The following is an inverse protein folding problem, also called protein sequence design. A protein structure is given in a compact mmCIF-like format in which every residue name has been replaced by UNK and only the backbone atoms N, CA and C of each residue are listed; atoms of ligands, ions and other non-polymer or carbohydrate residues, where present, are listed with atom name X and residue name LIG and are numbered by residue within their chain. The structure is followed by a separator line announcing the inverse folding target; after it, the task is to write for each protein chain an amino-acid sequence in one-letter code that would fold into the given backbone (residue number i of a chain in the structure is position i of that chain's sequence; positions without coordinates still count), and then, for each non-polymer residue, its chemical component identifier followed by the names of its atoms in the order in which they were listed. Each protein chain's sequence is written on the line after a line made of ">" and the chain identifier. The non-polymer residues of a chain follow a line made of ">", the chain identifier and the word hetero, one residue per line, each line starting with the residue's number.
data_IF_459749274852
#
_entry.id   IF_459749274852
#
_cell.length_a   1.000
_cell.length_b   1.000
_cell.length_c   1.000
_cell.angle_alpha   90.00
_cell.angle_beta   90.00
_cell.angle_gamma   90.00
#
_symmetry.space_group_name_H-M   'P 1'
#
loop_
_entity.id
_entity.type
_entity.pdbx_description
1 polymer ?
#
# COMPACT_ATOMS: atom_id res chain seq x y z
N UNK A 1 -17.17 -21.10 13.41
CA UNK A 1 -17.68 -20.52 12.68
C UNK A 1 -17.43 -19.48 12.12
N UNK A 2 -17.10 -20.01 10.38
CA UNK A 2 -16.52 -18.79 9.84
C UNK A 2 -17.44 -17.98 9.83
N UNK A 3 -16.87 -16.80 9.33
CA UNK A 3 -17.11 -15.10 9.49
C UNK A 3 -16.48 -14.39 8.14
N UNK A 4 -17.42 -13.29 7.66
CA UNK A 4 -16.80 -12.80 6.45
C UNK A 4 -17.68 -11.15 6.97
N UNK A 5 -16.98 -10.09 6.77
CA UNK A 5 -17.43 -8.63 6.73
C UNK A 5 -17.87 -8.45 5.27
N UNK A 6 -18.75 -7.90 5.07
CA UNK A 6 -19.35 -7.62 3.77
C UNK A 6 -19.53 -6.52 3.42
N UNK A 7 -19.19 -5.64 2.66
CA UNK A 7 -19.34 -4.13 2.35
C UNK A 7 -20.27 -3.77 0.94
N UNK A 8 -21.17 -3.15 1.34
CA UNK A 8 -22.26 -2.77 -0.17
C UNK A 8 -21.33 -1.82 -1.07
N UNK A 9 -21.15 -2.11 -2.55
CA UNK A 9 -19.84 -1.50 -3.10
C UNK A 9 -19.90 -0.35 -3.19
N UNK A 10 -21.45 0.16 -3.94
CA UNK A 10 -22.19 1.83 -3.77
C UNK A 10 -22.13 2.47 -2.49
N UNK A 11 -22.28 1.84 -1.10
CA UNK A 11 -22.21 2.04 -0.05
C UNK A 11 -21.28 1.93 1.11
N UNK A 12 -19.99 2.43 1.19
CA UNK A 12 -18.99 1.69 2.02
C UNK A 12 -19.60 1.76 3.46
N UNK A 13 -20.41 2.20 4.01
CA UNK A 13 -21.09 2.31 5.55
C UNK A 13 -21.86 1.36 5.48
N UNK A 14 -22.74 0.75 4.52
CA UNK A 14 -23.56 -0.58 4.89
C UNK A 14 -22.90 -1.53 4.93
N UNK A 15 -22.25 -2.34 6.01
CA UNK A 15 -21.93 -3.24 6.53
C UNK A 15 -22.53 -4.42 7.13
N UNK A 16 -22.60 -5.92 6.69
CA UNK A 16 -22.70 -6.58 7.41
C UNK A 16 -21.47 -7.74 7.75
N UNK A 17 -21.85 -8.83 8.94
CA UNK A 17 -21.19 -9.64 9.36
C UNK A 17 -22.04 -10.71 8.66
N UNK A 18 -21.69 -11.78 7.60
CA UNK A 18 -22.12 -12.97 7.40
C UNK A 18 -21.42 -13.94 7.95
N UNK A 19 -22.03 -14.71 8.61
CA UNK A 19 -21.97 -16.27 8.78
C UNK A 19 -21.62 -16.99 7.68
N UNK A 20 -20.78 -17.82 7.71
CA UNK A 20 -20.62 -19.22 6.63
C UNK A 20 -20.65 -19.94 7.12
N UNK A 21 -21.00 -21.26 6.53
CA UNK A 21 -20.89 -22.60 6.55
C UNK A 21 -19.49 -23.25 6.65
N UNK A 22 -19.54 -24.33 7.38
CA UNK A 22 -18.11 -25.02 7.36
C UNK A 22 -18.30 -25.72 5.80
N UNK A 23 -17.25 -25.42 5.42
CA UNK A 23 -17.05 -26.27 3.97
C UNK A 23 -15.95 -27.14 4.31
N UNK A 24 -15.71 -28.41 3.31
CA UNK A 24 -14.80 -29.36 3.69
C UNK A 24 -14.12 -28.73 3.12
N UNK A 25 -12.66 -29.23 3.36
CA UNK A 25 -11.41 -28.46 2.52
C UNK A 25 -10.87 -29.39 1.24
N UNK A 26 -11.01 -28.49 0.33
CA UNK A 26 -10.42 -29.05 -0.73
C UNK A 26 -9.33 -29.72 -1.21
N UNK A 27 -8.98 -30.66 -2.09
CA UNK A 27 -7.65 -31.14 -2.40
C UNK A 27 -7.13 -30.42 -2.74
N UNK A 28 -5.13 -30.39 -1.88
CA UNK A 28 -4.41 -29.91 -2.16
C UNK A 28 -4.52 -27.99 -1.44
N UNK A 29 -5.24 -27.94 -0.76
CA UNK A 29 -5.56 -26.44 -0.47
C UNK A 29 -5.01 -25.98 1.32
N UNK A 30 -5.31 -25.33 1.70
CA UNK A 30 -5.02 -25.23 3.13
C UNK A 30 -6.05 -24.20 3.49
N UNK A 31 -6.35 -24.42 4.84
CA UNK A 31 -7.38 -23.67 5.79
C UNK A 31 -6.81 -22.13 6.67
N UNK A 32 -6.68 -20.90 6.29
CA UNK A 32 -5.77 -20.13 7.44
C UNK A 32 -7.11 -19.57 8.36
N UNK A 33 -7.02 -19.93 10.08
CA UNK A 33 -7.24 -18.49 10.71
C UNK A 33 -6.99 -17.60 10.55
N UNK A 34 -7.50 -16.67 10.47
CA UNK A 34 -7.12 -15.40 10.66
C UNK A 34 -6.67 -15.03 12.02
N UNK A 35 -5.54 -14.32 12.09
CA UNK A 35 -4.97 -14.13 13.72
C UNK A 35 -5.34 -12.38 13.74
N UNK A 36 -4.88 -11.82 13.29
CA UNK A 36 -4.65 -10.35 12.89
C UNK A 36 -4.89 -9.59 11.15
N UNK A 37 -5.17 -8.15 11.52
CA UNK A 37 -4.83 -7.78 10.32
C UNK A 37 -5.07 -5.94 10.53
N UNK A 38 -4.28 -5.40 9.89
CA UNK A 38 -4.50 -3.39 9.91
C UNK A 38 -5.19 -3.13 8.89
N UNK A 39 -6.04 -2.58 9.80
CA UNK A 39 -7.36 -1.25 9.29
C UNK A 39 -6.27 -0.08 8.92
N UNK A 40 -6.26 0.89 7.73
CA UNK A 40 -5.43 1.65 7.50
C UNK A 40 -6.05 2.35 6.14
N UNK A 41 -6.50 3.87 6.20
CA UNK A 41 -6.69 4.79 4.88
C UNK A 41 -6.65 4.07 3.76
N UNK A 42 -5.17 3.05 3.58
CA UNK A 42 -5.16 1.90 2.25
C UNK A 42 -6.31 1.08 2.12
N UNK A 43 -7.29 0.51 2.97
CA UNK A 43 -8.02 -0.45 2.90
C UNK A 43 -9.30 0.44 2.34
N UNK A 44 -9.50 1.45 3.09
CA UNK A 44 -10.62 2.77 2.30
C UNK A 44 -10.32 2.91 0.47
N UNK A 45 -9.30 3.36 0.38
CA UNK A 45 -8.86 2.88 -0.66
C UNK A 45 -9.35 2.02 -1.67
N UNK A 46 -8.70 0.58 -1.44
CA UNK A 46 -8.74 -0.68 -1.99
C UNK A 46 -10.66 -0.25 -1.94
N UNK A 47 -11.57 0.06 -1.25
CA UNK A 47 -12.70 -0.10 -1.42
C UNK A 47 -13.90 0.51 -1.89
N UNK A 48 -12.97 1.95 -2.37
CA UNK A 48 -13.56 3.12 -2.98
C UNK A 48 -12.99 2.81 -4.43
N UNK A 49 -12.02 2.53 -4.68
CA UNK A 49 -11.58 1.85 -6.27
C UNK A 49 -11.73 0.43 -6.96
N UNK A 50 -12.50 -0.20 -6.24
CA UNK A 50 -12.76 -1.81 -5.94
C UNK A 50 -12.72 -2.15 -7.36
N UNK A 51 -13.87 -1.41 -7.89
CA UNK A 51 -14.32 -1.90 -9.45
C UNK A 51 -12.92 -1.84 -10.61
N UNK A 52 -12.60 -0.44 -10.24
CA UNK A 52 -11.81 0.52 -11.34
C UNK A 52 -9.91 -0.37 -11.66
N UNK A 53 -9.42 -0.95 -10.07
CA UNK A 53 -8.31 -1.68 -10.09
C UNK A 53 -8.35 -3.11 -9.58
N UNK A 54 -9.66 -3.94 -9.60
CA UNK A 54 -9.74 -4.95 -9.35
C UNK A 54 -9.66 -5.32 -8.13
N UNK A 55 -9.91 -4.52 -7.02
CA UNK A 55 -9.76 -5.42 -5.60
C UNK A 55 -10.14 -5.76 -4.94
N UNK A 56 -11.89 -5.95 -5.64
CA UNK A 56 -12.90 -6.87 -5.12
C UNK A 56 -12.86 -8.19 -5.48
N UNK A 57 -11.97 -8.70 -6.42
CA UNK A 57 -11.22 -9.80 -7.29
C UNK A 57 -10.69 -10.60 -6.31
N UNK A 58 -9.96 -9.77 -5.21
CA UNK A 58 -8.81 -10.91 -4.36
C UNK A 58 -10.31 -11.74 -3.75
N UNK A 59 -11.14 -11.06 -3.44
CA UNK A 59 -11.89 -11.97 -2.31
C UNK A 59 -13.20 -11.81 -2.59
N UNK A 60 -13.85 -13.20 -3.71
CA UNK A 60 -15.26 -13.24 -4.28
C UNK A 60 -16.13 -13.15 -3.09
N UNK A 61 -17.56 -12.17 -3.41
CA UNK A 61 -18.29 -12.29 -2.58
C UNK A 61 -19.88 -12.16 -3.61
N UNK A 62 -20.81 -12.24 -2.33
CA UNK A 62 -22.05 -11.97 -3.16
C UNK A 62 -22.08 -10.79 -4.76
N UNK A 63 -23.01 -10.88 -5.56
CA UNK A 63 -23.46 -9.70 -6.43
C UNK A 63 -23.45 -8.29 -5.29
N UNK A 64 -23.16 -7.40 -5.60
CA UNK A 64 -23.40 -6.33 -5.00
C UNK A 64 -22.08 -5.81 -3.88
N UNK A 65 -21.91 -6.67 -3.06
CA UNK A 65 -20.89 -6.93 -2.26
C UNK A 65 -19.65 -6.79 -2.42
N UNK A 66 -18.77 -6.81 -1.83
CA UNK A 66 -17.08 -6.62 -2.01
C UNK A 66 -17.04 -7.05 -0.60
N UNK A 67 -15.61 -8.02 -0.11
CA UNK A 67 -14.74 -8.14 0.90
C UNK A 67 -13.57 -7.53 0.70
N UNK A 68 -13.19 -6.36 1.92
CA UNK A 68 -12.31 -5.70 2.01
C UNK A 68 -10.73 -6.15 2.08
N UNK A 69 -9.86 -6.37 1.36
CA UNK A 69 -8.45 -6.82 1.25
C UNK A 69 -7.74 -6.19 2.40
N UNK A 70 -6.64 -7.33 3.33
CA UNK A 70 -6.19 -6.12 4.73
C UNK A 70 -4.61 -7.39 4.28
N UNK A 71 -3.61 -6.53 5.01
CA UNK A 71 -2.06 -7.10 5.21
C UNK A 71 -2.48 -7.94 7.06
N UNK A 72 -2.01 -9.06 6.75
CA UNK A 72 -2.31 -9.79 8.07
C UNK A 72 -2.09 -10.48 8.38
N UNK A 73 -1.52 -11.70 9.55
CA UNK A 73 -1.21 -13.21 10.00
C UNK A 73 -2.37 -13.75 10.22
N UNK A 74 -1.77 -15.23 9.65
CA UNK A 74 -3.56 -16.21 10.08
C UNK A 74 -2.55 -17.51 10.26
N UNK A 75 -2.90 -18.52 10.81
CA UNK A 75 -2.23 -19.95 10.93
C UNK A 75 -3.32 -20.95 10.52
N UNK A 76 -2.42 -21.60 9.62
CA UNK A 76 -2.78 -23.06 8.94
C UNK A 76 -3.86 -23.95 9.88
N UNK A 77 -4.86 -24.43 10.17
CA UNK A 77 -5.76 -25.03 11.09
C UNK A 77 -6.39 -26.26 10.32
N UNK A 78 -6.25 -26.15 8.92
CA UNK A 78 -6.62 -27.53 8.25
C UNK A 78 -5.46 -27.94 6.97
N UNK A 79 -5.40 -28.73 6.55
CA UNK A 79 -4.18 -28.75 5.30
C UNK A 79 -4.70 -29.99 4.45
N UNK A 80 -4.80 -29.93 3.16
CA UNK A 80 -4.93 -30.93 2.39
C UNK A 80 -3.18 -30.73 1.28
N UNK A 81 -2.73 -29.94 1.71
CA UNK A 81 -1.48 -29.73 0.84
C UNK A 81 -0.10 -30.08 1.91
N UNK A 82 0.75 -31.12 1.54
CA UNK A 82 1.46 -32.16 2.11
C UNK A 82 2.91 -31.10 2.48
N UNK A 83 2.99 -29.83 1.80
CA UNK A 83 3.97 -28.93 1.93
C UNK A 83 4.15 -27.70 3.01
N UNK A 84 2.42 -27.88 2.88
CA UNK A 84 2.36 -26.55 4.38
C UNK A 84 1.72 -27.43 5.29
N UNK A 85 2.32 -27.54 6.32
CA UNK A 85 1.66 -28.34 7.31
C UNK A 85 0.43 -27.09 8.69
N UNK A 86 -0.30 -27.50 9.67
CA UNK A 86 -1.25 -26.99 10.15
C UNK A 86 -0.15 -26.75 11.69
N UNK A 87 -1.03 -25.62 12.33
CA UNK A 87 0.17 -25.24 12.82
C UNK A 87 0.80 -23.92 12.46
N UNK A 88 1.57 -23.76 11.51
CA UNK A 88 2.13 -22.57 10.53
C UNK A 88 1.72 -21.83 10.38
N UNK A 89 2.45 -20.47 11.13
CA UNK A 89 1.98 -19.02 10.79
C UNK A 89 2.57 -18.44 9.39
N UNK A 90 1.39 -17.45 8.90
CA UNK A 90 2.27 -17.12 7.65
C UNK A 90 1.97 -15.52 7.93
N UNK A 91 1.99 -14.69 7.06
CA UNK A 91 1.68 -12.96 6.84
C UNK A 91 1.51 -12.91 5.68
N UNK A 92 0.40 -12.26 5.12
CA UNK A 92 0.26 -12.31 3.55
C UNK A 92 -1.24 -11.17 3.27
N UNK A 93 -1.76 -11.38 2.55
CA UNK A 93 -2.70 -10.53 2.45
C UNK A 93 -4.08 -11.63 2.42
N UNK A 94 -4.93 -11.01 3.16
CA UNK A 94 -6.43 -11.73 3.89
C UNK A 94 -7.56 -10.68 3.42
N UNK A 95 -8.60 -11.59 3.47
CA UNK A 95 -9.76 -10.65 4.02
C UNK A 95 -10.04 -10.21 4.85
N UNK A 96 -11.51 -9.28 4.97
CA UNK A 96 -12.10 -8.77 6.11
C UNK A 96 -12.50 -10.36 6.79
N UNK A 97 -12.05 -11.04 7.94
CA UNK A 97 -12.84 -11.98 7.63
C UNK A 97 -12.33 -13.19 9.22
N UNK A 98 -13.16 -14.50 9.51
CA UNK A 98 -12.31 -15.24 10.42
C UNK A 98 -11.17 -16.38 10.06
N UNK A 99 -11.69 -16.35 8.52
CA UNK A 99 -11.08 -17.64 7.87
C UNK A 99 -10.46 -17.56 6.50
N UNK A 100 -9.80 -18.03 5.59
CA UNK A 100 -9.70 -18.01 4.00
C UNK A 100 -8.84 -19.39 3.74
N UNK A 101 -9.54 -20.12 2.85
CA UNK A 101 -8.97 -21.49 1.87
C UNK A 101 -8.08 -20.38 1.05
N UNK A 102 -6.93 -21.17 1.11
CA UNK A 102 -5.68 -21.14 -0.06
C UNK A 102 -5.62 -22.18 -1.19
N UNK A 103 -4.87 -22.23 -1.75
CA UNK A 103 -4.33 -23.14 -2.90
C UNK A 103 -2.75 -22.84 -3.22
N UNK A 104 -1.73 -23.26 -2.40
CA UNK A 104 -0.42 -23.29 -1.88
C UNK A 104 -0.40 -24.01 -3.21
N UNK A 105 0.70 -23.31 -3.93
CA UNK A 105 1.94 -23.38 -5.03
C UNK A 105 2.88 -22.99 -5.03
N UNK A 106 4.22 -23.10 -5.81
CA UNK A 106 5.36 -23.19 -5.46
C UNK A 106 5.68 -22.82 -3.85
N UNK A 107 5.65 -23.92 -3.43
CA UNK A 107 5.45 -23.59 -1.42
C UNK A 107 7.36 -23.86 -1.77
N UNK A 108 8.19 -23.41 -0.46
CA UNK A 108 9.24 -22.94 0.00
C UNK A 108 9.20 -23.18 1.55
N UNK A 109 10.53 -22.84 1.99
CA UNK A 109 10.49 -23.12 3.74
C UNK A 109 10.12 -21.60 3.56
N UNK A 110 10.35 -20.41 2.73
CA UNK A 110 10.38 -18.84 3.02
C UNK A 110 8.83 -18.29 2.91
N UNK A 111 8.15 -19.31 1.80
CA UNK A 111 6.59 -18.90 1.76
C UNK A 111 6.37 -19.45 0.97
N UNK A 112 4.73 -19.41 0.20
CA UNK A 112 3.76 -19.53 -0.92
C UNK A 112 3.19 -18.89 -1.82
N UNK A 113 2.90 -19.38 -2.71
CA UNK A 113 1.89 -18.36 -3.61
C UNK A 113 -0.08 -19.31 -3.68
N UNK A 114 -0.63 -18.26 -3.82
CA UNK A 114 -2.12 -18.51 -3.57
C UNK A 114 -2.35 -18.28 -4.77
N UNK A 115 -2.64 -19.85 -5.29
CA UNK A 115 -3.08 -20.30 -7.00
C UNK A 115 -4.52 -20.60 -6.80
N UNK A 116 -5.33 -20.13 -6.35
CA UNK A 116 -6.52 -19.91 -6.78
C UNK A 116 -6.89 -19.41 -8.04
N UNK A 117 -8.11 -19.67 -8.59
CA UNK A 117 -8.23 -19.08 -9.81
C UNK A 117 -8.59 -17.93 -10.07
N UNK A 118 -8.90 -17.40 -9.06
CA UNK A 118 -9.87 -15.74 -8.81
C UNK A 118 -8.56 -14.77 -8.99
N UNK A 119 -7.58 -15.03 -8.20
CA UNK A 119 -6.31 -14.35 -7.68
C UNK A 119 -5.42 -14.15 -8.81
N UNK A 120 -5.29 -15.56 -9.67
CA UNK A 120 -3.87 -15.27 -11.35
C UNK A 120 -4.13 -14.00 -11.84
N UNK A 121 -5.11 -13.30 -11.99
CA UNK A 121 -5.09 -12.32 -13.16
C UNK A 121 -4.59 -11.19 -12.46
N UNK A 122 -4.66 -11.20 -11.15
CA UNK A 122 -4.57 -10.37 -9.97
C UNK A 122 -2.53 -9.80 -9.98
N UNK A 123 -2.24 -8.68 -9.79
CA UNK A 123 -0.49 -8.70 -9.26
C UNK A 123 -0.15 -10.06 -8.64
N UNK A 124 0.87 -10.48 -8.80
CA UNK A 124 1.55 -11.76 -7.61
C UNK A 124 1.60 -11.19 -6.31
N UNK A 125 1.92 -9.68 -6.26
CA UNK A 125 2.76 -9.29 -5.26
C UNK A 125 1.54 -9.89 -3.81
N UNK A 126 0.19 -9.77 -3.99
CA UNK A 126 -1.01 -10.06 -3.09
C UNK A 126 -1.29 -10.97 -2.81
N UNK A 127 -1.07 -12.24 -3.95
CA UNK A 127 -0.80 -13.48 -3.91
C UNK A 127 -0.07 -14.60 -3.28
N UNK A 128 1.58 -13.78 -2.67
CA UNK A 128 2.37 -14.10 -1.82
C UNK A 128 2.23 -14.23 -0.13
N UNK A 129 2.78 -15.50 0.17
CA UNK A 129 2.22 -15.84 2.24
C UNK A 129 3.49 -16.07 2.81
N UNK A 130 4.10 -15.10 3.20
CA UNK A 130 5.39 -15.43 4.06
C UNK A 130 5.17 -16.03 4.76
N UNK A 131 6.20 -17.63 5.62
CA UNK A 131 5.92 -18.46 6.07
C UNK A 131 7.20 -17.98 7.67
N UNK A 132 6.25 -17.57 8.46
CA UNK A 132 7.02 -16.78 9.92
C UNK A 132 8.46 -17.53 10.49
N UNK A 133 7.99 -18.87 10.41
CA UNK A 133 9.02 -19.30 10.90
C UNK A 133 10.34 -19.78 10.54
N UNK A 134 10.45 -18.94 9.18
CA UNK A 134 11.32 -19.07 8.27
C UNK A 134 11.76 -17.72 7.78
N UNK A 135 10.66 -16.55 8.13
CA UNK A 135 10.95 -15.31 8.21
C UNK A 135 12.40 -14.42 8.88
N UNK A 136 13.41 -13.97 8.44
CA UNK A 136 14.41 -13.43 9.10
C UNK A 136 14.14 -11.71 9.56
N UNK A 137 12.95 -11.46 8.77
CA UNK A 137 12.36 -10.03 9.28
C UNK A 137 11.51 -10.57 10.29
N UNK A 138 11.20 -11.61 10.94
CA UNK A 138 10.08 -11.85 11.76
C UNK A 138 10.22 -11.74 12.83
N UNK A 139 9.98 -10.84 13.58
CA UNK A 139 9.66 -10.24 15.32
C UNK A 139 8.38 -10.05 15.56
N UNK A 140 7.78 -11.25 16.34
CA UNK A 140 6.94 -11.26 16.93
C UNK A 140 5.82 -9.82 17.80
N UNK A 141 7.34 -9.37 18.31
CA UNK A 141 6.93 -7.97 19.28
C UNK A 141 6.80 -6.98 18.61
N UNK A 142 6.74 -7.25 17.10
CA UNK A 142 6.25 -6.17 15.99
C UNK A 142 5.47 -6.09 14.89
N UNK A 143 4.86 -7.65 15.04
CA UNK A 143 3.80 -7.84 13.88
C UNK A 143 2.44 -6.88 13.51
N UNK A 144 2.22 -6.03 14.59
CA UNK A 144 1.75 -4.67 14.77
C UNK A 144 2.15 -3.89 13.51
N UNK A 145 3.26 -3.35 13.82
CA UNK A 145 3.66 -2.47 12.80
C UNK A 145 4.33 -2.84 11.67
N UNK A 146 4.36 -4.11 11.16
CA UNK A 146 4.77 -5.21 10.16
C UNK A 146 3.13 -5.03 9.27
N UNK A 147 1.92 -5.30 9.71
CA UNK A 147 0.79 -5.29 9.39
C UNK A 147 0.64 -3.63 8.86
N UNK A 148 1.17 -3.14 9.50
CA UNK A 148 0.95 -1.35 9.06
C UNK A 148 1.59 -0.65 8.02
N UNK A 149 3.09 -0.93 8.22
CA UNK A 149 4.17 -0.28 7.39
C UNK A 149 4.70 -1.10 6.14
N UNK A 150 4.26 -2.64 6.57
CA UNK A 150 5.09 -3.27 5.93
C UNK A 150 4.75 -3.27 4.09
N UNK A 151 3.52 -3.35 3.44
CA UNK A 151 3.51 -3.06 2.37
C UNK A 151 3.69 -1.87 2.26
N UNK A 152 3.77 -0.35 2.89
CA UNK A 152 3.97 0.86 2.44
C UNK A 152 5.79 1.01 2.71
N UNK A 153 6.42 0.69 3.37
CA UNK A 153 7.84 0.47 3.15
C UNK A 153 8.37 -0.16 2.05
N UNK A 154 7.54 -0.95 1.16
CA UNK A 154 8.19 -1.34 0.39
C UNK A 154 7.99 -0.69 -0.60
N UNK A 155 6.51 -0.33 -0.87
CA UNK A 155 6.27 1.03 -2.45
C UNK A 155 7.46 2.16 -2.07
N UNK A 156 7.92 2.34 -0.79
CA UNK A 156 8.66 3.70 -0.52
C UNK A 156 10.41 3.13 -0.92
N UNK A 157 10.39 1.93 -0.33
CA UNK A 157 11.97 0.86 -1.17
C UNK A 157 12.11 1.03 -2.27
N UNK A 158 10.99 1.14 -2.81
CA UNK A 158 11.00 0.14 -4.51
C UNK A 158 11.09 1.64 -5.37
N UNK A 159 10.43 2.71 -5.06
CA UNK A 159 10.63 4.34 -5.46
C UNK A 159 11.76 5.03 -4.95
N UNK A 160 12.49 5.10 -3.82
CA UNK A 160 13.97 5.42 -3.98
C UNK A 160 14.98 4.53 -4.71
N UNK A 161 14.66 3.03 -4.77
CA UNK A 161 15.50 2.37 -5.56
C UNK A 161 15.06 2.57 -7.00
N UNK A 162 14.06 3.06 -7.41
CA UNK A 162 14.28 3.74 -8.69
C UNK A 162 14.72 5.21 -9.52
N UNK A 163 14.38 5.66 -8.34
CA UNK A 163 14.87 7.12 -8.40
C UNK A 163 16.55 7.29 -8.32
N UNK A 164 17.11 6.50 -7.51
CA UNK A 164 18.79 6.37 -7.19
C UNK A 164 19.40 5.66 -8.46
N UNK A 165 18.43 4.80 -9.17
CA UNK A 165 19.22 4.23 -10.24
C UNK A 165 19.23 5.25 -11.46
N UNK A 166 18.15 6.42 -11.71
CA UNK A 166 18.11 7.41 -12.66
C UNK A 166 18.39 8.65 -11.92
N UNK A 167 19.48 8.27 -11.26
CA UNK A 167 20.35 9.39 -10.49
C UNK A 167 19.44 10.79 -9.68
N UNK A 168 18.37 10.34 -9.68
CA UNK A 168 17.61 10.94 -8.80
C UNK A 168 17.34 12.09 -10.24
N UNK A 169 17.43 11.89 -11.57
CA UNK A 169 17.18 12.97 -12.54
C UNK A 169 18.22 14.39 -12.35
N UNK A 170 18.86 14.33 -11.36
CA UNK A 170 20.10 15.25 -11.25
C UNK A 170 19.50 16.41 -10.29
N UNK A 171 18.38 15.80 -9.40
CA UNK A 171 17.61 16.72 -8.23
C UNK A 171 18.38 16.22 -7.18
N UNK A 172 18.31 17.34 -6.36
CA UNK A 172 18.88 17.44 -4.54
C UNK A 172 17.82 17.45 -3.76
N UNK A 173 17.04 17.33 -4.10
CA UNK A 173 15.75 17.25 -2.87
C UNK A 173 14.65 16.50 -4.02
N UNK A 174 14.16 15.83 -2.67
CA UNK A 174 13.00 15.07 -2.56
C UNK A 174 11.83 15.10 -1.79
N UNK A 175 10.99 16.13 -2.54
CA UNK A 175 9.51 16.89 -2.31
C UNK A 175 8.02 15.55 -2.22
N UNK A 176 7.99 15.39 -0.78
CA UNK A 176 6.84 14.28 -0.43
C UNK A 176 5.76 15.36 0.23
N UNK A 177 4.58 14.60 -0.76
CA UNK A 177 3.28 15.50 -0.38
C UNK A 177 2.64 13.81 0.71
N UNK A 178 1.96 14.75 1.44
CA UNK A 178 1.45 13.64 2.39
C UNK A 178 2.08 12.84 3.57
N UNK A 179 3.36 13.90 4.03
CA UNK A 179 4.28 13.75 4.78
C UNK A 179 3.92 12.86 5.98
N UNK A 180 3.29 13.55 6.13
CA UNK A 180 2.00 12.74 7.40
C UNK A 180 1.77 10.86 7.59
N UNK A 181 1.94 10.76 6.25
CA UNK A 181 1.65 9.32 5.66
C UNK A 181 2.44 8.38 5.86
N UNK A 182 1.78 6.89 6.28
CA UNK A 182 3.06 5.89 6.05
C UNK A 182 3.70 5.79 4.77
N UNK A 183 3.27 5.52 3.93
CA UNK A 183 3.97 5.10 3.22
C UNK A 183 5.40 6.59 2.40
N UNK A 184 4.84 8.22 2.79
CA UNK A 184 5.52 8.70 2.51
C UNK A 184 6.81 8.51 3.63
N UNK A 185 6.35 8.75 5.07
CA UNK A 185 7.17 7.95 6.19
C UNK A 185 8.47 6.90 5.88
N UNK A 186 7.96 5.81 5.22
CA UNK A 186 8.37 4.48 4.40
C UNK A 186 9.06 5.21 3.54
N UNK A 187 9.56 6.06 2.35
CA UNK A 187 9.59 6.31 1.71
C UNK A 187 11.21 7.42 2.48
N UNK A 188 11.06 8.53 3.37
CA UNK A 188 11.58 9.23 3.88
C UNK A 188 12.70 8.22 4.77
N UNK A 189 12.22 7.43 5.26
CA UNK A 189 13.05 6.62 5.95
C UNK A 189 13.89 6.03 4.99
N UNK A 190 13.46 5.20 3.89
CA UNK A 190 14.50 5.00 3.42
C UNK A 190 15.41 5.76 2.41
N UNK A 191 15.16 6.97 1.78
CA UNK A 191 15.73 7.82 1.72
C UNK A 191 16.93 8.54 2.45
N UNK A 192 16.82 8.41 4.00
CA UNK A 192 17.65 8.54 4.90
C UNK A 192 18.80 7.87 4.46
N UNK A 193 18.57 6.78 4.90
CA UNK A 193 19.61 5.69 4.97
C UNK A 193 20.39 5.11 3.63
N UNK A 194 19.47 5.37 2.29
CA UNK A 194 20.09 4.83 1.09
C UNK A 194 20.45 5.86 -0.05
N UNK A 195 20.39 7.21 0.14
CA UNK A 195 20.42 8.38 0.03
C UNK A 195 20.38 9.58 0.57
N UNK A 196 21.26 9.56 1.40
CA UNK A 196 21.71 10.21 2.61
C UNK A 196 21.70 11.93 1.76
N UNK A 197 22.29 12.04 0.86
CA UNK A 197 22.35 12.87 -0.12
C UNK A 197 21.33 13.82 -0.51
N UNK A 198 20.28 13.41 -0.54
CA UNK A 198 18.91 13.88 -1.42
C UNK A 198 18.22 14.93 -0.05
N UNK A 199 18.11 15.66 0.18
CA UNK A 199 17.45 16.56 0.62
C UNK A 199 16.04 16.43 0.90
N UNK A 200 15.69 15.65 2.08
CA UNK A 200 13.79 15.40 2.31
C UNK A 200 13.02 16.23 2.42
N UNK A 201 12.24 16.87 1.84
CA UNK A 201 11.48 18.17 2.14
C UNK A 201 9.65 17.26 2.30
N UNK A 202 9.26 17.49 3.64
CA UNK A 202 7.58 16.88 3.98
C UNK A 202 6.57 18.07 3.35
N UNK A 203 5.92 17.61 2.41
CA UNK A 203 4.50 19.02 2.44
C UNK A 203 3.36 17.89 3.19
N UNK A 204 2.40 18.51 3.99
CA UNK A 204 1.30 18.19 5.08
C UNK A 204 0.44 19.34 4.98
N UNK A 205 -0.57 19.02 5.48
CA UNK A 205 -1.78 20.17 6.43
C UNK A 205 -1.05 20.73 7.33
N UNK A 206 -1.30 21.60 7.59
CA UNK A 206 -0.79 22.60 8.75
C UNK A 206 -0.99 21.84 9.92
N UNK A 207 -2.59 20.94 10.17
CA UNK A 207 -2.74 20.64 11.80
C UNK A 207 -1.50 19.00 11.58
N UNK A 208 -0.78 18.87 10.91
CA UNK A 208 0.23 17.44 10.56
C UNK A 208 1.74 17.80 10.88
N UNK A 209 2.19 19.32 10.95
CA UNK A 209 3.19 19.77 10.24
C UNK A 209 4.64 19.21 11.95
N UNK A 210 3.84 19.84 13.22
CA UNK A 210 4.44 19.29 14.12
C UNK A 210 4.72 17.72 14.25
N UNK A 211 3.79 17.13 14.27
CA UNK A 211 3.89 15.31 14.07
C UNK A 211 5.09 15.03 13.00
N UNK A 212 4.61 15.71 11.64
CA UNK A 212 5.44 15.32 10.81
C UNK A 212 6.87 15.69 11.35
N UNK A 213 7.49 16.44 11.43
CA UNK A 213 8.69 17.09 12.06
C UNK A 213 9.42 16.20 13.31
N UNK A 214 8.56 15.56 14.45
CA UNK A 214 9.22 15.13 15.33
C UNK A 214 9.12 13.38 15.04
N UNK A 215 8.75 13.48 13.67
CA UNK A 215 9.32 11.86 12.99
C UNK A 215 10.49 11.99 13.25
N UNK A 216 11.10 12.69 12.77
CA UNK A 216 12.60 13.01 12.34
C UNK A 216 13.13 12.60 11.06
N UNK A 217 12.29 12.15 10.11
CA UNK A 217 12.25 11.67 8.49
C UNK A 217 12.79 12.53 7.83
N UNK A 218 12.59 13.74 8.04
CA UNK A 218 12.24 15.37 7.22
C UNK A 218 13.11 15.87 7.46
N UNK A 219 14.33 16.78 6.51
CA UNK A 219 14.96 17.60 6.88
C UNK A 219 14.20 18.73 6.87
N UNK A 220 13.17 18.90 6.33
CA UNK A 220 12.21 20.20 6.41
C UNK A 220 10.84 19.76 6.44
N UNK A 221 9.88 20.82 6.37
CA UNK A 221 8.68 20.23 6.82
C UNK A 221 8.00 21.73 6.80
N UNK A 222 6.93 21.82 5.67
CA UNK A 222 5.93 22.67 5.29
C UNK A 222 4.70 21.83 5.46
N UNK A 223 3.61 23.19 5.58
CA UNK A 223 2.30 23.14 5.12
C UNK A 223 1.90 23.27 3.93
N UNK A 224 0.93 23.08 3.66
CA UNK A 224 0.46 23.15 1.49
C UNK A 224 0.58 24.35 1.32
N UNK A 225 0.08 25.33 2.51
CA UNK A 225 -0.09 26.80 2.16
C UNK A 225 1.63 27.44 2.40
N UNK A 226 2.43 26.77 2.15
CA UNK A 226 4.00 27.42 2.32
C UNK A 226 4.57 26.56 1.25
N UNK A 227 4.54 26.04 0.68
CA UNK A 227 5.14 25.87 -1.12
C UNK A 227 6.06 26.92 -1.26
N UNK A 228 4.81 28.08 -1.58
CA UNK A 228 5.74 28.90 -1.84
C UNK A 228 7.13 29.40 -1.11
N UNK A 229 7.31 29.39 0.09
CA UNK A 229 8.78 29.44 0.54
C UNK A 229 9.64 28.58 0.79
N UNK A 230 9.37 26.78 -0.37
CA UNK A 230 10.40 26.00 -0.58
C UNK A 230 11.35 26.67 -0.79
N UNK A 231 12.96 27.02 -0.70
CA UNK A 231 13.92 27.04 -2.31
C UNK A 231 13.86 26.16 -3.05
N UNK A 232 14.06 27.41 -4.30
CA UNK A 232 13.93 26.54 -5.35
C UNK A 232 15.59 25.90 -5.93
N UNK A 233 16.12 24.87 -5.69
CA UNK A 233 16.62 23.58 -6.24
C UNK A 233 16.28 22.78 -7.16
N UNK A 234 16.97 22.38 -8.23
CA UNK A 234 16.58 20.97 -8.57
C UNK A 234 15.84 19.80 -7.62
N UNK A 235 15.16 19.51 -7.66
CA UNK A 235 14.08 18.85 -6.71
C UNK A 235 13.14 17.24 -7.57
N UNK A 236 12.69 16.44 -7.65
CA UNK A 236 11.73 15.70 -7.79
C UNK A 236 11.12 15.38 -6.56
N UNK A 237 9.42 15.43 -7.46
CA UNK A 237 8.56 15.13 -6.49
C UNK A 237 7.44 13.68 -6.49
N UNK A 238 7.36 13.17 -5.37
CA UNK A 238 6.43 12.21 -5.15
C UNK A 238 5.26 12.43 -4.59
N UNK A 239 4.29 12.41 -5.64
CA UNK A 239 2.96 12.63 -4.66
C UNK A 239 2.02 11.36 -4.04
N UNK A 240 1.89 11.20 -2.74
CA UNK A 240 0.88 10.68 -2.47
C UNK A 240 -0.64 11.12 -1.69
N UNK A 241 -0.68 12.21 -2.06
CA UNK A 241 -2.10 13.19 -1.58
C UNK A 241 -2.62 12.77 -2.82
N UNK A 242 -2.74 12.64 -3.95
CA UNK A 242 -3.51 12.57 -5.23
C UNK A 242 -4.38 13.75 -5.56
N UNK A 243 -3.71 15.21 -4.53
CA UNK A 243 -4.42 16.28 -4.19
C UNK A 243 -4.13 17.22 -6.10
N UNK A 244 -4.54 16.91 -6.98
CA UNK A 244 -4.26 18.00 -8.05
C UNK A 244 -3.74 19.68 -7.70
N UNK A 245 -4.79 19.94 -6.90
CA UNK A 245 -4.09 21.65 -6.61
C UNK A 245 -2.86 21.85 -5.87
N UNK A 246 -2.62 20.79 -5.17
CA UNK A 246 -1.42 20.79 -4.32
C UNK A 246 -0.37 20.33 -5.70
N UNK A 247 -0.69 19.13 -5.91
CA UNK A 247 0.40 19.08 -7.14
C UNK A 247 1.00 20.16 -8.14
N UNK A 248 -0.51 20.65 -8.92
CA UNK A 248 -0.33 21.96 -9.60
C UNK A 248 0.77 23.12 -8.77
N UNK A 249 0.64 23.53 -7.29
CA UNK A 249 1.16 24.75 -6.86
C UNK A 249 2.63 24.03 -6.76
N UNK A 250 2.85 22.82 -6.71
CA UNK A 250 4.40 22.36 -6.78
C UNK A 250 5.47 22.49 -8.06
N UNK A 251 4.85 21.96 -8.89
CA UNK A 251 5.18 22.30 -10.61
C UNK A 251 5.43 23.87 -10.85
N UNK A 252 3.77 24.71 -10.34
CA UNK A 252 4.15 26.07 -10.65
C UNK A 252 5.28 26.83 -9.82
N UNK A 253 5.54 26.02 -8.86
CA UNK A 253 6.76 26.54 -7.74
C UNK A 253 7.99 26.49 -8.14
N UNK A 254 8.37 25.16 -8.47
CA UNK A 254 9.63 24.47 -8.98
C UNK A 254 10.04 24.80 -10.32
N UNK A 255 9.25 24.69 -11.37
CA UNK A 255 8.88 25.30 -12.56
C UNK A 255 10.31 24.46 -13.19
N UNK A 256 11.22 24.42 -14.19
CA UNK A 256 11.90 23.96 -14.64
C UNK A 256 12.91 23.18 -13.90
N UNK A 257 13.03 24.01 -12.13
CA UNK A 257 14.14 23.16 -11.36
C UNK A 257 13.07 21.49 -11.04
N UNK A 258 12.03 21.26 -11.36
CA UNK A 258 11.22 20.11 -10.97
C UNK A 258 11.81 19.05 -12.56
N UNK A 259 12.51 17.93 -11.60
CA UNK A 259 13.39 17.12 -12.63
C UNK A 259 12.80 15.71 -13.05
N UNK A 260 11.76 15.60 -12.13
CA UNK A 260 10.66 14.22 -12.12
C UNK A 260 9.48 14.39 -10.91
N UNK A 261 8.25 13.72 -11.67
CA UNK A 261 7.12 14.03 -11.15
C UNK A 261 6.38 12.53 -10.78
N UNK A 262 6.32 12.40 -10.18
CA UNK A 262 5.70 10.68 -9.19
C UNK A 262 4.33 10.12 -8.82
N UNK A 263 3.77 10.37 -9.51
CA UNK A 263 2.00 9.79 -8.97
C UNK A 263 2.12 8.86 -8.51
N UNK A 264 1.70 8.61 -6.54
CA UNK A 264 1.44 7.17 -5.77
C UNK A 264 0.18 6.88 -5.80
N UNK A 265 -0.49 6.34 -6.09
CA UNK A 265 -1.80 5.74 -5.47
C UNK A 265 -3.14 6.64 -5.73
N UNK A 266 -3.15 7.27 -6.95
CA UNK A 266 -3.78 8.47 -7.89
C UNK A 266 -5.64 7.84 -7.66
N UNK A 267 -5.71 7.49 -6.82
CA UNK A 267 -7.64 7.04 -6.80
C UNK A 267 -8.58 8.50 -7.43
N UNK A 268 -8.31 9.76 -7.49
CA UNK A 268 -8.70 10.52 -8.46
C UNK A 268 -8.86 10.56 -9.70
N UNK A 269 -9.30 9.18 -10.76
CA UNK A 269 -10.01 9.05 -11.50
C UNK A 269 -10.95 9.81 -12.18
N UNK A 270 -12.02 10.05 -11.25
CA UNK A 270 -13.00 10.87 -11.44
C UNK A 270 -12.93 12.16 -11.58
N UNK A 271 -12.34 13.20 -10.70
CA UNK A 271 -12.01 14.08 -10.54
C UNK A 271 -10.89 14.51 -11.73
N UNK A 272 -10.54 13.43 -12.57
CA UNK A 272 -9.36 14.11 -13.48
C UNK A 272 -10.29 13.94 -14.94
N UNK A 273 -11.92 14.30 -14.95
CA UNK A 273 -12.45 14.75 -16.08
C UNK A 273 -11.07 13.78 -17.84
N UNK A 274 -10.92 12.75 -17.51
CA UNK A 274 -10.45 12.21 -18.98
C UNK A 274 -8.78 11.46 -18.40
N UNK A 275 -9.05 10.35 -18.23
CA UNK A 275 -8.12 8.72 -18.49
C UNK A 275 -6.36 9.44 -18.09
N UNK A 276 -5.92 8.42 -18.23
CA UNK A 276 -4.09 8.79 -17.50
C UNK A 276 -4.03 9.78 -18.63
N UNK A 277 -4.33 10.81 -18.65
CA UNK A 277 -3.80 12.09 -19.48
C UNK A 277 -3.87 13.02 -18.76
N UNK A 278 -2.66 13.23 -17.76
CA UNK A 278 -1.30 14.32 -18.16
C UNK A 278 -2.57 15.80 -17.87
N UNK A 279 -2.71 16.56 -17.48
CA UNK A 279 -3.04 18.03 -17.48
C UNK A 279 -2.24 18.64 -18.20
N UNK A 280 -2.55 18.81 -19.49
CA UNK A 280 -1.59 19.45 -20.39
C UNK A 280 -1.31 21.18 -20.24
N UNK A 281 -1.23 21.89 -19.30
CA UNK A 281 -1.21 22.46 -18.71
C UNK A 281 0.00 22.92 -17.34
N UNK A 282 0.64 22.09 -16.37
CA UNK A 282 1.12 21.38 -15.91
C UNK A 282 3.41 22.18 -16.36
N UNK A 283 3.38 23.25 -15.66
CA UNK A 283 4.68 23.32 -15.97
C UNK A 283 5.70 22.18 -15.41
N UNK A 284 6.65 21.79 -16.65
CA UNK A 284 7.77 20.84 -15.74
C UNK A 284 7.64 19.50 -16.45
N UNK A 285 8.15 18.90 -15.63
CA UNK A 285 7.75 16.88 -16.39
C UNK A 285 6.79 16.44 -16.44
N UNK A 286 6.08 15.69 -17.03
CA UNK A 286 4.88 14.75 -16.81
C UNK A 286 4.60 13.87 -15.84
N UNK A 287 3.48 14.38 -15.10
CA UNK A 287 3.22 13.20 -13.84
C UNK A 287 2.91 11.79 -14.15
#
# INVERSE_FOLDING_TARGET
>A
MSQQVHVTKDDLTDVEVVALDDCVLADGAARLAIESFSVTANNVTYAVVGDGFGYWNFFPAPDGKGIVPMWGHARVIESNCPELAAGERVYGYLPMATHLDVVPGNVSKGGFMDMAAHRQPMSPIYNQYSRLAADPEHDPAKEGERMIFGPLFKTGFLIEGFMRREGWFGAGALVMTSASSKTSMGLASVARHRSPQVKRIGLTSTGNVEFTRETGLYDEVYAYEEIGLIPSQPAVVVDFAGNAAVLKQVHEHFGDDLKYSCLVGATHIEARGGGMNSDPGLPGPTP
#
